data_IF_252998034028
#
_entry.id   IF_252998034028
#
_cell.length_a   1.000
_cell.length_b   1.000
_cell.length_c   1.000
_cell.angle_alpha   90.00
_cell.angle_beta   90.00
_cell.angle_gamma   90.00
#
_symmetry.space_group_name_H-M   'P 1'
#
loop_
_entity.id
_entity.type
_entity.pdbx_description
1 polymer ?
#
# COMPACT_ATOMS: atom_id res chain seq x y z
N UNK A 1 -16.23 -1.39 32.37
CA UNK A 1 -15.22 -1.94 31.58
C UNK A 1 -15.09 -1.20 29.98
N UNK A 2 -15.97 -0.46 29.36
CA UNK A 2 -16.03 0.65 28.09
C UNK A 2 -14.85 1.47 27.87
N UNK A 3 -14.57 2.24 29.02
CA UNK A 3 -13.41 3.33 28.69
C UNK A 3 -12.32 2.89 29.16
N UNK A 4 -11.72 2.03 29.29
CA UNK A 4 -10.36 1.28 29.56
C UNK A 4 -9.53 0.80 28.25
N UNK A 5 -10.42 0.36 27.35
CA UNK A 5 -10.62 -0.43 25.95
C UNK A 5 -10.09 1.04 25.40
N UNK A 6 -10.79 1.91 25.14
CA UNK A 6 -10.80 3.51 24.30
C UNK A 6 -9.39 4.00 24.74
N UNK A 7 -8.83 3.92 25.72
CA UNK A 7 -7.31 4.71 25.96
C UNK A 7 -6.58 4.13 25.68
N UNK A 8 -6.53 2.55 25.53
CA UNK A 8 -5.38 1.63 24.83
C UNK A 8 -5.20 1.47 23.41
N UNK A 9 -6.60 2.22 22.45
CA UNK A 9 -6.36 1.68 21.30
C UNK A 9 -6.53 3.49 20.48
N UNK A 10 -5.80 3.99 19.93
CA UNK A 10 -5.77 5.42 19.43
C UNK A 10 -7.25 5.21 19.05
N UNK A 11 -7.70 6.33 19.06
CA UNK A 11 -9.15 6.93 17.96
C UNK A 11 -9.23 6.67 16.61
N UNK A 12 -9.32 6.33 15.87
CA UNK A 12 -9.59 6.65 14.46
C UNK A 12 -9.80 8.02 13.67
N UNK A 13 -9.06 8.07 12.64
CA UNK A 13 -8.97 9.25 12.26
C UNK A 13 -10.12 9.36 11.79
N UNK A 14 -11.15 10.44 11.79
CA UNK A 14 -12.77 10.65 11.33
C UNK A 14 -12.69 11.00 9.87
N UNK A 15 -11.42 11.89 9.38
CA UNK A 15 -11.54 11.83 7.51
C UNK A 15 -10.96 10.14 6.73
N UNK A 16 -10.15 9.59 7.79
CA UNK A 16 -9.64 8.28 7.15
C UNK A 16 -11.36 7.23 7.44
N UNK A 17 -11.98 7.53 8.51
CA UNK A 17 -12.99 6.77 8.78
C UNK A 17 -14.44 6.86 7.41
N UNK A 18 -14.04 8.05 6.92
CA UNK A 18 -15.09 7.94 5.77
C UNK A 18 -14.64 7.78 4.32
N UNK A 19 -13.16 7.07 4.01
CA UNK A 19 -12.51 6.47 3.11
C UNK A 19 -13.06 5.11 2.50
N UNK A 20 -13.44 4.48 2.00
CA UNK A 20 -13.69 3.45 1.22
C UNK A 20 -12.12 2.73 2.32
N UNK A 21 -12.68 1.43 2.44
CA UNK A 21 -11.85 0.35 2.85
C UNK A 21 -10.96 0.53 4.08
N UNK A 22 -10.92 1.67 4.57
CA UNK A 22 -10.49 2.38 5.92
C UNK A 22 -11.58 2.08 7.11
N UNK A 23 -12.48 2.16 6.38
CA UNK A 23 -14.20 2.44 7.87
C UNK A 23 -14.20 1.04 8.55
N UNK A 24 -13.30 0.52 8.26
CA UNK A 24 -13.37 -0.96 9.11
C UNK A 24 -12.31 -1.91 8.82
N UNK A 25 -11.73 -2.57 10.08
CA UNK A 25 -11.10 -3.69 9.36
C UNK A 25 -11.25 -4.68 8.91
N UNK A 26 -12.65 -4.96 8.90
CA UNK A 26 -13.42 -6.41 7.90
C UNK A 26 -12.45 -6.45 6.63
N UNK A 27 -12.61 -5.46 5.83
CA UNK A 27 -11.91 -5.50 4.21
C UNK A 27 -10.58 -5.62 4.64
N UNK A 28 -9.96 -4.67 5.19
CA UNK A 28 -8.08 -5.34 4.46
C UNK A 28 -8.20 -6.74 5.36
N UNK A 29 -8.32 -7.48 6.19
CA UNK A 29 -8.91 -8.99 6.68
C UNK A 29 -9.28 -9.82 5.49
N UNK A 30 -10.10 -9.38 5.01
CA UNK A 30 -11.47 -10.39 3.91
C UNK A 30 -10.57 -10.56 3.00
N UNK A 31 -9.49 -9.02 2.40
CA UNK A 31 -8.84 -8.47 0.88
C UNK A 31 -7.53 -9.61 1.20
N UNK A 32 -6.65 -9.48 2.64
CA UNK A 32 -5.61 -10.57 2.61
C UNK A 32 -5.45 -11.74 2.74
N UNK A 33 -6.76 -12.09 3.49
CA UNK A 33 -7.64 -13.84 3.17
C UNK A 33 -7.31 -14.27 1.89
N UNK A 34 -8.12 -13.46 1.20
CA UNK A 34 -8.57 -13.61 -0.20
C UNK A 34 -7.31 -13.64 -1.36
N UNK A 35 -6.22 -13.16 -0.72
CA UNK A 35 -5.28 -13.09 -1.99
C UNK A 35 -3.93 -14.16 -1.03
N UNK A 36 -4.39 -14.60 0.32
CA UNK A 36 -3.32 -15.56 0.69
C UNK A 36 -4.45 -17.11 0.10
N UNK A 37 -5.45 -17.34 -0.15
CA UNK A 37 -6.26 -18.32 -0.70
C UNK A 37 -6.04 -18.39 -1.98
N UNK A 38 -6.37 -17.39 -2.96
CA UNK A 38 -5.66 -16.86 -4.12
C UNK A 38 -4.16 -17.60 -4.12
N UNK A 39 -3.36 -17.14 -4.49
CA UNK A 39 -2.01 -17.32 -4.07
C UNK A 39 -1.49 -18.65 -3.80
N UNK A 40 -1.53 -18.91 -2.93
CA UNK A 40 -1.30 -20.45 -2.17
C UNK A 40 -1.95 -21.59 -2.59
N UNK A 41 -3.05 -21.07 -2.43
CA UNK A 41 -3.84 -22.65 -2.42
C UNK A 41 -4.90 -22.31 -3.78
N UNK A 42 -6.07 -21.77 -4.64
CA UNK A 42 -6.91 -21.87 -5.59
C UNK A 42 -5.83 -21.56 -6.77
N UNK A 43 -5.43 -20.37 -7.02
CA UNK A 43 -4.49 -20.00 -7.60
C UNK A 43 -3.61 -21.16 -8.37
N UNK A 44 -2.62 -22.16 -7.46
CA UNK A 44 -2.03 -22.89 -7.94
C UNK A 44 -2.85 -24.54 -8.39
N UNK A 45 -3.33 -24.98 -7.83
CA UNK A 45 -4.47 -25.96 -7.97
C UNK A 45 -5.36 -25.54 -9.03
N UNK A 46 -5.46 -24.62 -9.63
CA UNK A 46 -6.53 -24.44 -10.80
C UNK A 46 -5.59 -23.96 -11.72
N UNK A 47 -3.82 -23.74 -11.96
CA UNK A 47 -2.99 -23.63 -12.31
C UNK A 47 -2.24 -25.06 -12.91
N UNK A 48 -2.64 -26.14 -11.75
CA UNK A 48 -1.97 -27.73 -12.08
C UNK A 48 -1.85 -28.36 -13.50
N UNK A 49 -3.33 -27.81 -13.90
CA UNK A 49 -3.76 -29.12 -15.00
C UNK A 49 -3.39 -27.56 -16.73
N UNK A 50 -3.33 -26.74 -16.16
CA UNK A 50 -2.99 -25.74 -17.43
C UNK A 50 -1.71 -25.03 -17.64
N UNK A 51 -1.72 -24.80 -19.05
CA UNK A 51 -0.27 -23.94 -19.36
C UNK A 51 -0.02 -22.62 -18.91
N UNK A 52 0.58 -22.16 -18.71
CA UNK A 52 0.98 -20.70 -18.45
C UNK A 52 0.14 -19.64 -19.69
N UNK A 53 -0.40 -19.09 -18.94
CA UNK A 53 -1.59 -17.68 -19.89
C UNK A 53 -0.09 -16.94 -20.16
N UNK A 54 -0.54 -15.94 -21.41
CA UNK A 54 0.19 -15.66 -22.33
C UNK A 54 -0.58 -14.10 -21.98
N UNK A 55 -0.36 -13.40 -20.84
CA UNK A 55 -0.73 -12.34 -20.33
C UNK A 55 -0.13 -11.07 -20.29
N UNK A 56 1.26 -11.21 -21.39
CA UNK A 56 2.47 -10.03 -21.38
C UNK A 56 1.53 -8.32 -21.66
N UNK A 57 0.54 -8.46 -22.35
CA UNK A 57 0.07 -6.97 -22.61
C UNK A 57 -0.70 -6.27 -21.19
N UNK A 58 -1.42 -7.43 -20.84
CA UNK A 58 -1.84 -7.00 -19.39
C UNK A 58 -0.80 -6.33 -17.99
N UNK A 59 -0.11 -7.60 -17.88
CA UNK A 59 1.12 -7.04 -17.51
C UNK A 59 2.01 -6.11 -17.59
N UNK A 60 2.45 -5.48 -19.03
CA UNK A 60 2.95 -4.27 -19.24
C UNK A 60 1.93 -2.94 -19.07
N UNK A 61 0.47 -2.82 -19.46
CA UNK A 61 -0.05 -1.98 -18.92
C UNK A 61 -0.54 -1.89 -17.51
N UNK A 62 -0.37 -3.02 -16.69
CA UNK A 62 -0.21 -3.16 -15.45
C UNK A 62 0.91 -1.88 -14.76
N UNK A 63 1.99 -2.40 -15.20
CA UNK A 63 3.56 -1.84 -15.16
C UNK A 63 3.60 -0.53 -15.07
N UNK A 64 3.07 -0.03 -16.33
CA UNK A 64 2.97 1.08 -16.92
C UNK A 64 2.11 2.49 -16.33
N UNK A 65 0.84 1.38 -15.57
CA UNK A 65 0.22 2.59 -14.46
C UNK A 65 0.68 2.37 -13.17
N UNK A 66 1.46 1.39 -13.06
CA UNK A 66 1.97 1.42 -11.61
C UNK A 66 3.33 2.22 -11.50
N UNK A 67 4.18 2.42 -12.32
CA UNK A 67 4.92 3.66 -12.70
C UNK A 67 4.64 4.91 -12.45
N UNK A 68 3.34 5.40 -13.29
CA UNK A 68 2.95 6.50 -13.14
C UNK A 68 2.18 6.47 -11.71
N UNK A 69 1.28 5.73 -11.15
CA UNK A 69 0.64 5.92 -9.56
C UNK A 69 2.05 6.02 -8.72
N UNK A 70 3.13 5.35 -8.85
CA UNK A 70 4.28 5.15 -7.35
C UNK A 70 4.88 6.96 -8.38
N UNK A 71 5.14 6.67 -9.16
CA UNK A 71 5.70 8.61 -9.48
C UNK A 71 4.91 9.53 -8.95
N UNK A 72 3.86 9.87 -9.22
CA UNK A 72 3.10 10.34 -8.80
C UNK A 72 3.03 10.51 -6.98
N UNK A 73 2.64 9.65 -6.27
CA UNK A 73 3.01 9.64 -5.28
C UNK A 73 3.79 10.41 -4.19
N UNK A 74 4.82 9.92 -5.05
CA UNK A 74 6.42 10.22 -4.58
C UNK A 74 7.00 11.94 -4.69
N UNK A 75 6.34 12.02 -5.86
CA UNK A 75 6.47 13.39 -6.05
C UNK A 75 5.49 14.23 -5.55
N UNK A 76 4.46 14.18 -5.05
CA UNK A 76 3.13 14.74 -4.65
C UNK A 76 3.92 14.68 -3.09
N UNK A 77 4.47 13.50 -2.43
CA UNK A 77 5.05 13.22 -1.00
C UNK A 77 6.22 14.57 -1.09
N UNK A 78 6.93 14.68 -1.76
CA UNK A 78 8.49 14.85 -1.83
C UNK A 78 7.74 16.62 -2.18
N UNK A 79 7.00 17.05 -3.03
CA UNK A 79 6.29 18.81 -3.34
C UNK A 79 5.73 18.80 -1.57
N UNK A 80 4.70 18.21 -1.29
CA UNK A 80 4.32 18.72 -0.03
C UNK A 80 5.04 18.82 1.22
N UNK A 81 6.12 17.68 1.40
CA UNK A 81 6.99 18.20 2.55
C UNK A 81 8.02 19.18 1.95
N UNK A 82 8.69 19.50 1.27
CA UNK A 82 9.41 20.96 0.80
C UNK A 82 8.48 22.36 0.93
N UNK A 83 7.01 22.34 0.29
CA UNK A 83 6.50 23.69 0.36
C UNK A 83 5.97 23.74 1.53
N UNK A 84 5.74 22.57 2.65
CA UNK A 84 5.31 22.73 3.92
C UNK A 84 6.50 22.73 4.89
N UNK A 85 7.78 22.54 4.94
CA UNK A 85 8.60 22.00 5.74
C UNK A 85 9.09 22.61 7.14
N UNK A 86 8.50 23.69 7.35
CA UNK A 86 8.14 24.81 8.80
C UNK A 86 6.87 24.41 9.51
N UNK A 87 6.29 23.18 8.95
CA UNK A 87 4.53 22.95 9.69
C UNK A 87 4.87 20.99 9.97
N UNK A 88 6.00 20.42 8.59
CA UNK A 88 6.25 19.13 9.05
C UNK A 88 6.46 18.78 10.49
N UNK A 89 6.18 17.90 10.89
CA UNK A 89 6.73 17.56 12.08
C UNK A 89 8.15 16.75 12.33
N UNK A 90 8.89 16.36 12.98
CA UNK A 90 9.93 16.28 13.35
C UNK A 90 10.22 14.82 12.61
N UNK A 91 11.30 14.60 11.71
CA UNK A 91 11.73 12.55 11.24
C UNK A 91 11.46 12.00 12.04
N UNK A 92 11.55 12.22 13.56
CA UNK A 92 11.77 11.53 14.51
C UNK A 92 10.35 10.70 15.23
N UNK A 93 9.69 11.02 14.59
CA UNK A 93 7.92 10.91 15.14
C UNK A 93 6.96 10.87 14.41
N UNK A 94 5.92 9.86 14.56
CA UNK A 94 5.04 9.93 13.79
C UNK A 94 3.79 10.58 14.62
N UNK A 95 3.82 11.88 13.89
CA UNK A 95 2.85 12.99 13.96
C UNK A 95 2.24 13.25 13.39
N UNK A 96 0.80 13.22 13.57
CA UNK A 96 0.00 14.44 12.79
C UNK A 96 0.34 15.94 12.13
N UNK A 97 0.06 16.78 11.40
CA UNK A 97 0.33 18.37 11.70
C UNK A 97 -0.43 18.94 12.35
N UNK A 98 -0.20 19.29 13.64
CA UNK A 98 -0.43 20.19 14.93
C UNK A 98 -1.32 21.38 14.37
N UNK A 99 -0.92 21.98 13.68
CA UNK A 99 -1.33 23.50 12.68
C UNK A 99 -2.59 24.05 11.79
N UNK A 100 -2.31 22.74 11.02
CA UNK A 100 -3.53 22.81 10.03
C UNK A 100 -3.51 21.37 9.65
N UNK A 101 -5.04 21.92 9.66
CA UNK A 101 -6.49 20.62 9.22
C UNK A 101 -6.45 19.90 8.17
N UNK A 102 -6.30 20.92 6.44
CA UNK A 102 -6.23 21.08 5.44
C UNK A 102 -4.95 20.22 4.94
N UNK A 103 -3.85 20.49 5.68
CA UNK A 103 -2.28 19.47 5.52
C UNK A 103 -2.74 18.02 6.16
N UNK A 104 -3.08 17.92 7.04
CA UNK A 104 -3.31 16.90 7.85
C UNK A 104 -4.47 15.84 6.99
N UNK A 105 -5.95 16.29 6.48
CA UNK A 105 -6.54 15.52 5.30
C UNK A 105 -5.65 15.35 3.95
N UNK A 106 -5.14 15.96 3.50
CA UNK A 106 -4.11 15.67 2.35
C UNK A 106 -2.70 14.60 2.80
N UNK A 107 -2.25 14.63 3.33
CA UNK A 107 -1.60 13.49 4.21
C UNK A 107 -2.82 12.43 4.27
N UNK A 108 -3.98 12.32 5.11
CA UNK A 108 -4.44 11.34 5.05
C UNK A 108 -4.96 10.90 3.82
N UNK A 109 -5.07 11.85 2.43
CA UNK A 109 -5.44 10.92 1.33
C UNK A 109 -4.29 10.37 0.61
N UNK A 110 -3.18 10.87 0.73
CA UNK A 110 -2.24 10.58 0.22
C UNK A 110 -1.66 9.09 0.78
N UNK A 111 -2.03 8.82 2.02
CA UNK A 111 -1.39 7.51 2.75
C UNK A 111 -2.80 6.69 2.23
N UNK A 112 -4.01 6.74 2.21
CA UNK A 112 -5.09 6.02 1.58
C UNK A 112 -4.74 5.72 0.34
N UNK A 113 -4.30 6.66 -0.74
CA UNK A 113 -4.23 6.25 -2.12
C UNK A 113 -2.58 5.70 -2.08
N UNK A 114 -1.62 5.21 -1.52
CA UNK A 114 -0.46 4.54 -1.25
C UNK A 114 -0.78 3.10 -0.31
N UNK A 115 -2.15 3.30 0.37
CA UNK A 115 -2.69 1.92 0.66
C UNK A 115 -3.10 0.98 -0.82
N UNK A 116 -3.91 1.86 -1.17
CA UNK A 116 -4.76 1.21 -2.38
C UNK A 116 -3.41 0.81 -3.31
N UNK A 117 -2.55 1.51 -3.78
CA UNK A 117 -1.42 0.86 -4.46
C UNK A 117 -1.09 -0.76 -3.54
N UNK A 118 -0.56 -0.38 -2.63
CA UNK A 118 -0.09 -1.64 -1.59
C UNK A 118 -1.20 -2.82 -1.79
N UNK A 119 -2.46 -2.46 -1.78
CA UNK A 119 -3.79 -3.56 -2.00
C UNK A 119 -3.81 -4.37 -3.60
N UNK A 120 -3.17 -3.33 -4.68
CA UNK A 120 -3.45 -3.19 -5.75
C UNK A 120 -1.92 -4.60 -6.39
N UNK A 121 -1.20 -3.80 -5.58
CA UNK A 121 0.28 -4.98 -5.43
C UNK A 121 -0.36 -6.58 -5.71
N UNK A 122 -0.90 -6.44 -4.61
CA UNK A 122 -1.56 -8.24 -4.63
C UNK A 122 -1.84 -8.93 -5.86
N UNK A 123 -2.26 -7.79 -6.90
CA UNK A 123 -2.69 -8.37 -8.41
C UNK A 123 -1.32 -8.56 -9.34
N UNK A 124 -0.30 -8.73 -8.81
CA UNK A 124 0.93 -8.49 -9.34
C UNK A 124 1.38 -10.40 -8.84
N UNK A 125 1.09 -10.69 -7.90
CA UNK A 125 1.61 -11.69 -7.63
C UNK A 125 1.00 -12.69 -8.35
N UNK A 126 -1.13 -12.49 -8.39
CA UNK A 126 -1.90 -13.28 -9.13
C UNK A 126 -1.52 -13.32 -10.81
N UNK A 127 -0.88 -12.54 -10.75
CA UNK A 127 -0.52 -12.44 -12.59
C UNK A 127 1.13 -13.66 -12.41
N UNK A 128 1.91 -13.61 -11.32
CA UNK A 128 2.78 -14.83 -11.27
C UNK A 128 2.65 -15.99 -11.37
N UNK A 129 1.25 -16.77 -10.92
CA UNK A 129 0.75 -17.54 -10.23
C UNK A 129 0.13 -18.30 -11.79
N UNK A 130 -0.25 -17.39 -12.68
CA UNK A 130 -1.37 -17.68 -13.87
C UNK A 130 -0.23 -17.57 -14.83
N UNK A 131 1.04 -17.31 -14.88
CA UNK A 131 2.38 -17.43 -15.41
C UNK A 131 3.18 -18.58 -14.68
N UNK A 132 2.68 -19.59 -14.14
CA UNK A 132 3.18 -20.32 -13.24
C UNK A 132 4.78 -20.44 -12.88
N UNK A 133 4.77 -18.88 -12.34
CA UNK A 133 6.29 -18.26 -12.49
C UNK A 133 6.52 -18.84 -10.79
N UNK A 134 6.63 -19.57 -10.21
CA UNK A 134 6.29 -19.87 -8.73
C UNK A 134 7.57 -19.33 -7.79
N UNK A 135 8.67 -19.19 -8.83
CA UNK A 135 10.11 -18.60 -8.13
C UNK A 135 9.90 -17.52 -8.03
N UNK A 136 9.27 -16.99 -8.27
CA UNK A 136 9.46 -14.90 -8.02
C UNK A 136 8.17 -14.90 -6.65
N UNK A 137 7.14 -15.65 -6.48
CA UNK A 137 5.92 -16.21 -5.51
C UNK A 137 7.19 -16.66 -4.21
N UNK A 138 8.30 -15.99 -3.41
CA UNK A 138 8.54 -16.29 -2.41
C UNK A 138 7.95 -15.91 -1.40
N UNK A 139 8.28 -16.61 -0.08
CA UNK A 139 7.77 -16.19 1.30
C UNK A 139 8.12 -14.80 1.76
N UNK A 140 9.38 -14.28 1.37
CA UNK A 140 10.00 -12.80 1.26
C UNK A 140 8.91 -11.98 1.09
N UNK A 141 8.66 -12.57 -0.83
CA UNK A 141 7.42 -11.41 -1.09
C UNK A 141 5.96 -11.51 -0.76
N UNK A 142 5.22 -12.82 -0.39
CA UNK A 142 4.11 -12.72 0.20
C UNK A 142 3.99 -11.99 1.56
N UNK A 143 4.96 -12.42 2.57
CA UNK A 143 4.99 -11.50 3.48
C UNK A 143 5.07 -10.21 3.56
N UNK A 144 5.85 -9.44 2.70
CA UNK A 144 6.50 -7.91 2.52
C UNK A 144 5.04 -7.59 1.96
N UNK A 145 4.26 -7.84 0.82
CA UNK A 145 2.51 -7.50 0.32
C UNK A 145 1.95 -7.23 1.39
N UNK A 146 1.72 -8.19 2.24
CA UNK A 146 0.95 -8.55 3.41
C UNK A 146 1.50 -7.32 4.21
N UNK A 147 2.51 -7.24 4.85
CA UNK A 147 2.83 -6.39 5.98
C UNK A 147 3.22 -5.10 5.77
N UNK A 148 3.57 -5.12 4.42
CA UNK A 148 3.20 -3.34 3.67
C UNK A 148 1.50 -2.94 3.46
N UNK A 149 0.65 -4.00 3.26
CA UNK A 149 -0.71 -3.45 2.94
C UNK A 149 -1.18 -3.38 4.62
N UNK A 150 -0.70 -4.22 5.67
CA UNK A 150 -1.78 -3.96 6.68
C UNK A 150 -1.15 -2.74 7.22
N UNK A 151 0.32 -2.79 7.47
CA UNK A 151 1.02 -1.58 8.32
C UNK A 151 0.82 -0.01 7.68
N UNK A 152 0.13 0.22 6.39
CA UNK A 152 -0.06 0.65 5.87
C UNK A 152 -1.59 1.73 6.41
N UNK A 153 -2.69 0.35 6.71
CA UNK A 153 -4.04 -0.08 7.26
C UNK A 153 -3.38 1.13 8.26
N UNK A 154 -3.04 0.44 8.97
CA UNK A 154 -2.92 1.14 10.45
C UNK A 154 -2.14 2.52 10.27
N UNK A 155 -1.54 2.74 9.83
CA UNK A 155 -0.57 4.23 10.43
C UNK A 155 -1.64 4.91 9.49
N UNK A 156 -2.72 5.06 8.32
CA UNK A 156 -3.32 5.39 7.64
C UNK A 156 -4.56 6.01 8.79
N UNK A 157 -4.82 4.53 9.04
CA UNK A 157 -6.53 4.93 10.21
C UNK A 157 -6.10 5.37 11.51
N UNK A 158 -5.14 5.61 11.89
CA UNK A 158 -5.26 6.11 13.91
C UNK A 158 -3.89 7.09 13.74
N UNK A 159 -2.91 7.01 12.86
CA UNK A 159 -1.31 7.66 13.63
C UNK A 159 -1.45 8.96 12.40
N UNK A 160 -1.78 8.89 11.11
CA UNK A 160 -1.91 9.73 10.40
C UNK A 160 -0.69 10.10 9.75
N UNK A 161 0.19 8.90 9.84
CA UNK A 161 0.94 8.59 9.08
C UNK A 161 2.46 9.59 8.08
N UNK A 162 2.14 11.21 8.96
CA UNK A 162 3.18 11.80 8.82
C UNK A 162 4.22 11.98 9.47
N UNK A 163 5.49 12.20 8.99
CA UNK A 163 6.92 12.24 9.86
C UNK A 163 7.70 10.92 9.11
N UNK A 164 8.60 10.82 10.26
CA UNK A 164 9.56 9.16 9.75
C UNK A 164 8.87 8.66 8.28
N UNK A 165 7.65 8.06 8.72
CA UNK A 165 7.02 7.42 7.55
C UNK A 165 7.23 7.50 5.98
N UNK A 166 6.99 8.75 6.00
CA UNK A 166 6.60 9.63 4.69
C UNK A 166 8.00 9.01 4.22
N UNK A 167 9.09 9.38 4.33
CA UNK A 167 10.61 8.37 4.03
C UNK A 167 10.10 6.79 3.61
N UNK A 168 9.56 6.50 3.83
CA UNK A 168 8.99 4.85 3.73
C UNK A 168 8.41 5.12 2.55
N UNK A 169 7.34 5.62 2.33
CA UNK A 169 6.35 5.77 1.50
C UNK A 169 6.99 6.16 0.33
N UNK A 170 8.46 7.25 0.87
CA UNK A 170 8.88 8.29 -0.62
C UNK A 170 9.65 6.57 -1.65
N UNK A 171 10.58 6.59 -0.55
CA UNK A 171 11.75 5.36 -1.00
C UNK A 171 11.08 3.89 -1.39
N UNK A 172 10.07 3.32 -0.81
CA UNK A 172 8.96 2.48 -1.59
C UNK A 172 8.46 3.10 -2.85
N UNK A 173 7.79 4.17 -3.42
CA UNK A 173 7.23 4.67 -4.53
C UNK A 173 8.35 4.80 -5.34
N UNK A 174 9.82 5.02 -5.29
CA UNK A 174 11.11 4.89 -5.70
C UNK A 174 11.43 4.00 -6.27
N UNK A 175 11.36 2.81 -5.60
CA UNK A 175 12.26 1.79 -5.47
C UNK A 175 11.15 0.78 -6.62
N UNK A 176 9.41 1.26 -6.51
CA UNK A 176 8.60 0.95 -7.01
C UNK A 176 8.35 1.27 -8.79
N UNK A 177 9.02 2.68 -8.39
CA UNK A 177 9.06 3.34 -10.20
C UNK A 177 10.42 2.92 -11.15
N UNK A 178 11.09 2.60 -10.08
CA UNK A 178 12.26 1.80 -11.14
C UNK A 178 12.08 0.26 -11.42
N UNK A 179 11.41 -0.79 -10.67
CA UNK A 179 11.28 -1.55 -10.66
C UNK A 179 10.68 -1.89 -11.79
N UNK A 180 9.32 -1.20 -11.78
CA UNK A 180 8.39 -1.18 -12.78
C UNK A 180 8.91 -0.66 -14.07
N UNK A 181 9.41 0.24 -14.42
CA UNK A 181 10.05 0.86 -14.97
C UNK A 181 11.07 -0.56 -15.48
N UNK A 182 12.03 -1.20 -14.86
CA UNK A 182 12.74 -2.32 -15.84
C UNK A 182 11.83 -3.37 -15.98
N UNK A 183 10.28 -4.06 -15.41
CA UNK A 183 10.32 -4.71 -15.97
C UNK A 183 8.67 -4.18 -16.89
N UNK A 184 8.77 -2.84 -17.34
CA UNK A 184 8.42 -2.26 -18.73
C UNK A 184 9.58 -2.54 -20.17
N UNK A 185 10.93 -2.18 -19.79
CA UNK A 185 11.80 -2.50 -20.57
C UNK A 185 11.94 -3.70 -20.97
N UNK A 186 12.00 -4.77 -19.63
CA UNK A 186 12.64 -6.62 -20.18
C UNK A 186 11.29 -7.30 -20.78
#
# INVERSE_FOLDING_TARGET
>A
MSLSLKSMFHERDPVAEQLPLLGSHVPIIALTLAYLAIVLVIGPIFMRNRKPYNIKKVILIYNFLQVIANCFLCYLTIVTFYTHRAEVPDFGCLTKYPNSPTLEKLNIRVLYAFYLLKVIDYVETIFFVLRKSFKQVSFLHVYHHIMMSTFNYYLGTYYGGMGQYASVLVLNCAVHGFMYTYYFMS
#
